data_IF_093685081542
#
_entry.id   IF_093685081542
#
_cell.length_a   1.000
_cell.length_b   1.000
_cell.length_c   1.000
_cell.angle_alpha   90.00
_cell.angle_beta   90.00
_cell.angle_gamma   90.00
#
_symmetry.space_group_name_H-M   'P 1'
#
loop_
_entity.id
_entity.type
_entity.pdbx_description
1 polymer ?
#
# COMPACT_ATOMS: atom_id res chain seq x y z
N UNK A 1 -5.71 5.75 4.76
CA UNK A 1 -6.25 4.21 5.72
C UNK A 1 -5.86 5.87 6.81
N UNK A 2 -6.88 5.84 7.74
CA UNK A 2 -6.21 6.30 8.74
C UNK A 2 -6.49 5.58 10.31
N UNK A 3 -4.99 5.38 10.97
CA UNK A 3 -4.68 4.51 11.96
C UNK A 3 -5.16 5.24 13.66
N UNK A 4 -5.97 6.05 13.78
CA UNK A 4 -6.49 6.87 14.44
C UNK A 4 -4.67 7.54 15.56
N UNK A 5 -3.74 6.99 15.14
CA UNK A 5 -2.81 7.23 16.12
C UNK A 5 -1.53 6.92 15.37
N UNK A 6 -0.50 8.24 15.44
CA UNK A 6 1.26 7.97 14.85
C UNK A 6 1.91 6.66 15.47
N UNK A 7 1.96 5.67 14.01
CA UNK A 7 2.24 4.21 14.57
C UNK A 7 3.64 3.64 14.38
N UNK A 8 4.21 2.99 14.20
CA UNK A 8 5.46 2.42 13.09
C UNK A 8 4.62 1.09 12.10
N UNK A 9 4.92 1.31 11.18
CA UNK A 9 4.19 0.65 9.85
C UNK A 9 5.12 0.18 8.90
N UNK A 10 5.24 -0.82 9.45
CA UNK A 10 6.25 -2.42 9.00
C UNK A 10 5.95 -2.68 7.40
N UNK A 11 4.66 -2.50 6.90
CA UNK A 11 4.67 -3.30 5.72
C UNK A 11 3.13 -3.17 5.28
N UNK A 12 2.70 -3.82 4.01
CA UNK A 12 1.42 -3.73 3.73
C UNK A 12 1.19 -5.22 2.91
N UNK A 13 0.01 -5.82 3.06
CA UNK A 13 -0.60 -6.70 2.55
C UNK A 13 -2.28 -5.98 1.71
N UNK A 14 -1.56 -6.64 0.22
CA UNK A 14 -2.66 -6.77 -1.04
C UNK A 14 -3.46 -7.45 -1.05
N UNK A 15 -4.33 -7.09 -1.55
CA UNK A 15 -5.44 -8.76 -2.33
C UNK A 15 -6.23 -8.16 -3.59
N UNK A 16 -6.71 -9.24 -4.57
CA UNK A 16 -7.55 -8.60 -5.66
C UNK A 16 -8.74 -8.78 -5.09
N UNK A 17 -9.84 -8.71 -5.53
CA UNK A 17 -11.06 -8.28 -5.55
C UNK A 17 -11.83 -9.68 -5.59
N UNK A 18 -12.71 -9.92 -4.45
CA UNK A 18 -13.18 -11.03 -4.02
C UNK A 18 -14.02 -12.00 -5.14
N UNK A 19 -15.09 -11.39 -5.37
CA UNK A 19 -15.80 -11.73 -6.56
C UNK A 19 -15.99 -11.54 -7.70
N UNK A 20 -15.02 -10.80 -8.24
CA UNK A 20 -14.21 -11.03 -9.94
C UNK A 20 -13.18 -10.98 -10.24
N UNK A 21 -12.85 -10.82 -11.68
CA UNK A 21 -11.01 -10.95 -11.61
C UNK A 21 -10.76 -9.71 -11.71
N UNK A 22 -10.82 -9.20 -10.82
CA UNK A 22 -10.05 -7.27 -10.97
C UNK A 22 -9.11 -7.36 -9.44
N UNK A 23 -7.89 -6.74 -9.63
CA UNK A 23 -6.46 -6.73 -9.01
C UNK A 23 -6.07 -5.57 -9.12
N UNK A 24 -5.08 -4.81 -8.67
CA UNK A 24 -3.76 -3.52 -8.65
C UNK A 24 -3.04 -4.48 -9.27
N UNK A 25 -2.02 -4.26 -10.17
CA UNK A 25 -0.91 -4.89 -10.55
C UNK A 25 0.50 -4.08 -9.91
N UNK A 26 0.15 -3.21 -10.29
CA UNK A 26 1.38 -2.09 -9.35
C UNK A 26 0.83 -0.82 -8.29
N UNK A 27 1.36 -0.26 -7.57
CA UNK A 27 1.22 0.95 -6.93
C UNK A 27 1.77 1.28 -6.13
N UNK A 28 1.98 3.06 -5.74
CA UNK A 28 2.88 3.23 -4.54
C UNK A 28 1.99 3.42 -3.21
N UNK A 29 3.10 4.11 -2.56
CA UNK A 29 2.69 4.75 -1.14
C UNK A 29 2.63 5.65 -0.72
N UNK A 30 1.70 6.75 0.13
CA UNK A 30 2.26 7.89 0.72
C UNK A 30 1.70 7.63 2.44
N UNK A 31 2.43 8.14 2.71
CA UNK A 31 2.35 8.20 4.34
C UNK A 31 2.31 10.26 4.84
N UNK A 32 1.95 10.05 6.28
CA UNK A 32 1.48 11.37 6.30
C UNK A 32 0.98 11.06 8.32
N UNK A 33 1.54 12.10 9.11
CA UNK A 33 1.43 12.21 10.12
C UNK A 33 -0.28 13.28 10.54
N UNK A 34 -0.52 13.93 9.71
CA UNK A 34 -0.87 15.23 9.75
C UNK A 34 -2.48 15.13 9.06
N UNK A 35 -2.11 14.08 7.99
CA UNK A 35 -3.45 14.24 6.67
C UNK A 35 -3.20 15.33 5.85
N UNK A 36 -2.14 16.13 5.59
CA UNK A 36 -1.88 17.18 4.61
C UNK A 36 -0.90 17.15 4.38
N UNK A 37 0.64 16.36 4.64
CA UNK A 37 1.50 16.18 4.37
C UNK A 37 2.09 15.37 3.93
N UNK A 38 1.69 15.41 2.77
CA UNK A 38 1.98 13.62 2.28
C UNK A 38 3.63 13.41 1.85
N UNK A 39 4.31 12.46 2.55
CA UNK A 39 5.97 11.92 1.79
C UNK A 39 5.62 10.10 0.98
N UNK A 40 5.68 10.34 -0.07
CA UNK A 40 5.98 9.25 -1.02
C UNK A 40 6.83 8.46 -0.82
N UNK A 41 6.62 6.75 -0.22
CA UNK A 41 7.76 6.17 -0.19
C UNK A 41 8.69 5.46 -1.18
N UNK A 42 9.70 6.19 -0.53
CA UNK A 42 11.02 6.34 -1.84
C UNK A 42 12.27 5.18 -0.92
N UNK A 43 12.66 4.49 -1.80
CA UNK A 43 14.22 3.00 -1.60
C UNK A 43 15.11 3.93 -2.65
N UNK A 44 16.00 4.16 -1.81
CA UNK A 44 17.53 4.63 -2.80
C UNK A 44 17.31 6.04 -3.10
N UNK A 45 16.02 6.50 -2.82
CA UNK A 45 16.35 8.26 -3.45
C UNK A 45 15.24 8.06 -4.52
N UNK A 46 15.10 6.97 -5.50
CA UNK A 46 13.79 6.69 -5.98
C UNK A 46 12.32 6.94 -5.31
N UNK A 47 11.39 6.84 -5.72
CA UNK A 47 9.67 6.40 -5.73
C UNK A 47 9.72 5.05 -5.85
N UNK A 48 9.20 4.15 -4.67
CA UNK A 48 9.30 2.88 -4.63
C UNK A 48 7.77 2.41 -5.51
N UNK A 49 7.79 1.94 -6.81
CA UNK A 49 6.83 1.30 -7.24
C UNK A 49 6.46 -0.38 -6.38
N UNK A 50 5.55 -0.90 -5.58
CA UNK A 50 5.45 -1.84 -5.48
C UNK A 50 4.49 -2.98 -6.65
N UNK A 51 5.42 -4.03 -6.46
CA UNK A 51 4.07 -5.20 -7.33
C UNK A 51 3.33 -5.93 -6.63
N UNK A 52 2.10 -5.47 -7.03
CA UNK A 52 0.81 -5.91 -6.18
C UNK A 52 0.37 -7.20 -6.54
N UNK A 53 -0.72 -7.83 -7.34
CA UNK A 53 -1.27 -8.74 -7.35
C UNK A 53 -1.13 -9.20 -8.91
N UNK A 54 -1.09 -10.11 -8.81
CA UNK A 54 -0.66 -11.29 -10.34
C UNK A 54 -2.48 -11.92 -10.41
N UNK A 55 -3.15 -11.99 -9.44
CA UNK A 55 -4.31 -12.37 -9.12
C UNK A 55 -5.53 -11.89 -8.38
N UNK A 56 -6.68 -12.86 -8.19
CA UNK A 56 -7.57 -12.21 -7.27
C UNK A 56 -7.54 -12.28 -6.03
N UNK A 57 -7.10 -13.45 -5.45
CA UNK A 57 -6.91 -14.40 -4.33
C UNK A 57 -5.91 -14.30 -3.43
N UNK A 58 -4.70 -14.28 -3.95
CA UNK A 58 -3.73 -14.41 -3.33
C UNK A 58 -3.18 -12.93 -2.83
N UNK A 59 -3.02 -13.03 -1.80
CA UNK A 59 -2.10 -12.62 -0.78
C UNK A 59 -0.43 -12.02 -0.91
N UNK A 60 -0.76 -10.39 -1.13
CA UNK A 60 1.00 -10.06 -1.69
C UNK A 60 1.48 -9.11 -0.70
N UNK A 61 2.38 -9.75 0.29
CA UNK A 61 3.23 -8.78 1.33
C UNK A 61 4.50 -7.92 1.21
N UNK A 62 3.97 -6.49 1.11
CA UNK A 62 5.52 -5.94 1.33
C UNK A 62 5.83 -5.07 2.52
N UNK A 63 7.20 -5.53 2.92
CA UNK A 63 7.69 -5.23 3.97
C UNK A 63 8.21 -3.65 3.79
N UNK A 64 8.33 -2.56 4.60
CA UNK A 64 9.10 -1.33 4.40
C UNK A 64 9.97 -1.29 5.30
N UNK A 65 11.22 -1.34 4.23
CA UNK A 65 12.87 -1.24 4.85
C UNK A 65 13.31 0.04 4.77
N UNK A 66 13.33 1.36 5.42
CA UNK A 66 13.23 1.03 6.88
C UNK A 66 11.47 1.27 7.19
N UNK A 67 10.90 0.52 8.03
CA UNK A 67 9.60 0.76 8.57
C UNK A 67 8.97 2.47 9.21
N UNK A 68 8.19 2.81 8.36
CA UNK A 68 7.59 4.35 7.98
C UNK A 68 6.79 4.67 9.67
N UNK A 69 7.24 5.84 10.09
CA UNK A 69 6.28 6.49 11.49
C UNK A 69 5.44 7.28 10.68
N UNK A 70 3.84 6.77 10.96
CA UNK A 70 3.14 7.82 10.41
C UNK A 70 1.82 7.33 11.04
N UNK A 71 0.52 8.07 10.61
CA UNK A 71 -1.04 7.98 11.38
C UNK A 71 -1.58 7.44 10.01
N UNK A 72 -1.38 8.05 8.62
CA UNK A 72 -1.91 7.60 7.92
C UNK A 72 -1.55 7.18 7.01
N UNK A 73 -2.15 6.32 5.68
CA UNK A 73 -1.31 5.76 4.84
C UNK A 73 -2.14 5.69 3.57
N UNK A 74 -1.62 6.34 2.72
CA UNK A 74 -2.45 6.01 1.05
C UNK A 74 -2.14 5.39 -0.06
N UNK A 75 -2.71 4.80 -0.53
CA UNK A 75 -2.11 3.69 -1.84
C UNK A 75 -2.93 4.54 -2.56
N UNK A 76 -1.80 3.98 -3.56
CA UNK A 76 -1.67 5.20 -5.48
C UNK A 76 -1.94 3.88 -6.28
N UNK A 77 -3.00 3.32 -6.51
CA UNK A 77 -2.87 2.15 -7.82
C UNK A 77 -2.41 3.04 -9.02
N UNK A 78 -1.68 2.31 -9.49
CA UNK A 78 -0.96 2.81 -10.98
C UNK A 78 -1.24 1.99 -12.03
N UNK A 79 -1.07 0.53 -12.07
CA UNK A 79 -1.96 -0.47 -13.07
C UNK A 79 -2.71 -1.31 -12.30
N UNK A 80 -3.75 -1.67 -13.09
CA UNK A 80 -4.39 -3.05 -12.73
C UNK A 80 -4.78 -3.54 -13.67
N UNK A 81 -5.64 -4.68 -13.85
CA UNK A 81 -6.31 -5.49 -14.62
C UNK A 81 -7.96 -5.07 -14.17
N UNK A 82 -8.61 -5.20 -15.24
CA UNK A 82 -10.17 -4.88 -15.47
C UNK A 82 -10.43 -3.37 -14.72
N UNK A 83 -10.21 -3.67 -13.77
CA UNK A 83 -10.91 -2.18 -12.42
C UNK A 83 -10.07 -1.76 -11.56
N UNK A 84 -9.87 -0.51 -10.93
CA UNK A 84 -8.91 -0.84 -10.15
C UNK A 84 -9.44 -1.50 -8.66
N UNK A 85 -9.50 -2.64 -8.10
CA UNK A 85 -10.01 -2.95 -7.31
C UNK A 85 -8.76 -3.53 -6.39
N UNK A 86 -9.01 -3.44 -5.09
CA UNK A 86 -8.12 -3.86 -4.08
C UNK A 86 -8.31 -4.14 -2.45
N UNK A 87 -8.62 -5.24 -1.79
CA UNK A 87 -8.19 -4.87 -0.41
C UNK A 87 -6.86 -5.06 -0.11
N UNK A 88 -6.76 -4.41 1.33
CA UNK A 88 -5.56 -3.82 1.79
C UNK A 88 -5.52 -4.56 3.08
N UNK A 89 -4.16 -4.87 3.94
CA UNK A 89 -4.46 -4.50 5.31
C UNK A 89 -2.98 -4.17 5.52
N UNK A 90 -2.52 -2.90 6.62
CA UNK A 90 -1.82 -2.23 7.23
C UNK A 90 -0.79 -3.04 8.27
N UNK A 91 0.39 -3.03 8.09
CA UNK A 91 1.07 -4.31 8.74
C UNK A 91 1.74 -3.06 10.21
N UNK A 92 1.45 -3.33 11.13
CA UNK A 92 2.24 -2.57 12.41
C UNK A 92 3.02 -3.77 13.12
N UNK A 93 3.93 -2.48 14.16
CA UNK A 93 5.00 -3.19 15.12
C UNK A 93 4.40 -3.12 16.38
#
# INVERSE_FOLDING_TARGET
VDLNSVTRIAGVITQGRADRNQWVTNYKLSFSTDGVLWDTYSEQGEEKVFEGNTDRTSEVQHLLLPPVTARFVRFHPASWIEHPSMRMEVLLC
#
